data_IF_345246549684
#
_entry.id   IF_345246549684
#
_cell.length_a   1.000
_cell.length_b   1.000
_cell.length_c   1.000
_cell.angle_alpha   90.00
_cell.angle_beta   90.00
_cell.angle_gamma   90.00
#
_symmetry.space_group_name_H-M   'P 1'
#
loop_
_entity.id
_entity.type
_entity.pdbx_description
1 polymer ?
#
# COMPACT_ATOMS: atom_id res chain seq x y z
N UNK A 1 2.66 8.79 8.62
CA UNK A 1 1.91 8.31 8.86
C UNK A 1 0.93 8.40 9.97
N UNK A 2 -0.18 8.20 10.09
CA UNK A 2 -1.14 8.75 11.28
C UNK A 2 -1.79 7.53 11.86
N UNK A 3 -2.13 7.57 12.88
CA UNK A 3 -2.74 6.72 13.62
C UNK A 3 -4.20 6.12 12.92
N UNK A 4 -5.06 7.48 12.68
CA UNK A 4 -6.18 7.01 11.95
C UNK A 4 -5.82 6.45 10.58
N UNK A 5 -5.40 6.41 10.10
CA UNK A 5 -5.06 5.07 8.46
C UNK A 5 -5.11 4.41 9.16
N UNK A 6 -3.79 3.96 9.21
CA UNK A 6 -3.77 2.63 9.97
C UNK A 6 -4.88 2.06 11.13
N UNK A 7 -5.59 2.71 11.29
CA UNK A 7 -6.88 1.76 11.93
C UNK A 7 -8.16 1.36 10.80
N UNK A 8 -8.16 2.76 9.93
CA UNK A 8 -8.84 3.05 8.77
C UNK A 8 -8.48 1.32 7.78
N UNK A 9 -7.09 0.88 7.38
CA UNK A 9 -6.59 -0.32 6.89
C UNK A 9 -7.48 -1.43 7.04
N UNK A 10 -6.72 -1.59 8.89
CA UNK A 10 -7.13 -2.76 9.60
C UNK A 10 -8.86 -2.92 9.56
N UNK A 11 -9.45 -2.31 9.79
CA UNK A 11 -10.65 -2.06 9.09
C UNK A 11 -10.98 -2.48 7.92
N UNK A 12 -10.04 -3.03 7.12
CA UNK A 12 -10.45 -3.27 5.86
C UNK A 12 -11.18 -2.81 4.57
N UNK A 13 -11.62 -3.44 3.30
CA UNK A 13 -11.59 -2.74 2.22
C UNK A 13 -13.10 -2.22 2.12
N UNK A 14 -14.01 -2.67 2.84
CA UNK A 14 -15.41 -2.08 3.05
C UNK A 14 -15.07 -0.80 3.80
N UNK A 15 -14.27 -0.80 4.37
CA UNK A 15 -14.12 0.78 4.95
C UNK A 15 -13.15 1.46 4.78
N UNK A 16 -12.10 1.33 3.93
CA UNK A 16 -11.13 1.84 3.34
C UNK A 16 -11.49 2.19 2.17
N UNK A 17 -11.53 1.90 0.88
CA UNK A 17 -12.17 2.09 -0.47
C UNK A 17 -12.81 3.09 0.04
N UNK A 18 -13.97 2.98 0.04
CA UNK A 18 -14.97 4.16 0.08
C UNK A 18 -14.45 5.41 0.89
N UNK A 19 -14.03 5.38 1.41
CA UNK A 19 -12.56 6.77 2.32
C UNK A 19 -11.64 6.93 1.51
N UNK A 20 -10.68 6.18 0.75
CA UNK A 20 -9.78 6.22 0.00
C UNK A 20 -10.10 7.41 -1.35
N UNK A 21 -11.73 6.34 -2.14
CA UNK A 21 -11.98 7.12 -3.03
C UNK A 21 -12.92 8.70 -2.83
N UNK A 22 -13.26 8.86 -1.76
CA UNK A 22 -13.87 10.47 -1.55
C UNK A 22 -12.45 11.07 -0.94
N UNK A 23 -11.69 10.84 -0.39
CA UNK A 23 -10.01 11.39 -0.20
C UNK A 23 -9.68 11.98 -1.62
N UNK A 24 -9.65 11.48 -2.49
CA UNK A 24 -9.15 11.24 -3.91
C UNK A 24 -9.73 12.36 -4.75
N UNK A 25 -10.77 12.89 -4.02
CA UNK A 25 -11.72 14.03 -5.22
C UNK A 25 -11.21 15.61 -3.95
N UNK A 26 -10.93 15.43 -2.14
CA UNK A 26 -10.55 16.20 -1.65
C UNK A 26 -9.07 17.56 -2.42
N UNK A 27 -9.48 18.46 -2.42
CA UNK A 27 -8.06 19.40 -2.83
C UNK A 27 -7.06 19.22 -1.94
N UNK A 28 -7.32 18.82 -0.57
CA UNK A 28 -6.22 18.71 0.44
C UNK A 28 -5.86 17.21 0.83
N UNK A 29 -6.23 16.25 -0.36
CA UNK A 29 -5.99 14.67 0.12
C UNK A 29 -4.51 14.28 1.52
N UNK A 30 -4.86 13.93 2.48
CA UNK A 30 -3.42 14.16 3.49
C UNK A 30 -3.46 12.37 3.59
N UNK A 31 -3.70 11.50 2.63
CA UNK A 31 -3.27 10.46 2.82
C UNK A 31 -2.09 10.06 2.62
N UNK A 32 -0.96 9.77 3.78
CA UNK A 32 0.36 9.17 4.22
C UNK A 32 0.74 8.34 4.56
N UNK A 33 0.80 7.13 3.61
CA UNK A 33 1.36 6.01 3.90
C UNK A 33 3.10 5.78 3.13
N UNK A 34 4.01 7.22 3.15
CA UNK A 34 4.90 7.04 3.03
C UNK A 34 5.59 6.72 4.30
N UNK A 35 6.20 5.97 4.61
CA UNK A 35 7.18 5.31 5.58
C UNK A 35 6.83 4.47 6.48
N UNK A 36 5.11 3.89 6.07
CA UNK A 36 4.23 3.60 6.67
C UNK A 36 4.84 2.24 8.02
N UNK A 37 4.55 1.86 8.57
CA UNK A 37 4.81 0.27 9.35
C UNK A 37 3.49 -0.11 9.73
N UNK A 38 3.75 -0.93 8.35
CA UNK A 38 2.37 -1.84 8.13
C UNK A 38 3.05 -3.94 8.00
N UNK A 39 3.76 -3.90 8.62
CA UNK A 39 4.52 -5.47 8.97
C UNK A 39 2.84 -6.27 9.85
N UNK A 40 3.12 -7.45 8.57
CA UNK A 40 2.07 -8.39 8.95
C UNK A 40 1.13 -7.61 8.76
N UNK A 41 0.15 -6.45 8.68
CA UNK A 41 -0.90 -6.19 8.20
C UNK A 41 -1.51 -6.81 6.98
N UNK A 42 -2.82 -6.95 7.45
CA UNK A 42 -3.79 -7.29 6.27
C UNK A 42 -4.47 -6.48 5.44
N UNK A 43 -3.86 -6.09 4.20
CA UNK A 43 -4.31 -5.03 2.93
C UNK A 43 -4.92 -5.80 1.87
N UNK A 44 -5.48 -7.16 1.67
CA UNK A 44 -6.17 -7.64 1.17
C UNK A 44 -7.30 -7.28 0.77
N UNK A 45 -7.08 -7.23 -0.71
CA UNK A 45 -8.32 -6.28 -1.33
C UNK A 45 -8.43 -4.79 -1.16
N UNK A 46 -7.76 -4.22 -0.76
CA UNK A 46 -7.55 -2.65 -0.49
C UNK A 46 -7.13 -2.18 -1.90
N UNK A 47 -7.67 -0.89 -2.27
CA UNK A 47 -7.66 0.31 -3.25
C UNK A 47 -6.17 1.08 -2.42
N UNK A 48 -5.23 0.83 -3.14
CA UNK A 48 -3.69 1.91 -2.81
C UNK A 48 -3.46 2.56 -4.03
N UNK A 49 -4.44 2.97 -4.69
CA UNK A 49 -4.31 3.26 -6.50
C UNK A 49 -3.49 4.46 -6.06
N UNK A 50 -2.09 4.23 -7.01
CA UNK A 50 -1.67 5.86 -7.07
C UNK A 50 -1.24 6.47 -5.32
N UNK A 51 -1.20 5.31 -4.32
CA UNK A 51 -0.91 6.22 -3.38
C UNK A 51 1.22 5.82 -3.59
N UNK A 52 1.76 7.20 -2.61
CA UNK A 52 2.60 6.92 -1.97
C UNK A 52 3.09 6.63 -1.07
N UNK A 53 3.45 5.02 -0.90
CA UNK A 53 3.87 3.54 -0.06
C UNK A 53 5.49 3.51 -0.15
N UNK A 54 6.21 4.97 -0.51
CA UNK A 54 7.67 5.12 -0.76
C UNK A 54 8.36 4.79 0.50
N UNK A 55 9.11 3.83 1.02
CA UNK A 55 9.60 3.55 2.07
C UNK A 55 9.09 3.04 3.62
N UNK A 56 7.81 2.32 3.10
CA UNK A 56 6.95 1.63 3.71
C UNK A 56 7.20 0.29 4.23
N UNK A 57 7.24 0.01 5.48
CA UNK A 57 7.47 -1.69 5.93
C UNK A 57 6.50 -2.37 5.82
N UNK A 58 6.32 -3.10 5.08
CA UNK A 58 4.95 -3.95 4.37
C UNK A 58 5.68 -5.25 4.08
N UNK A 59 6.95 -5.77 4.85
CA UNK A 59 7.51 -7.20 5.39
C UNK A 59 6.06 -8.12 5.93
N UNK A 60 5.81 -9.48 5.34
CA UNK A 60 5.34 -10.38 5.64
C UNK A 60 3.75 -9.84 5.44
N UNK A 61 3.58 -8.51 4.81
CA UNK A 61 1.89 -7.68 4.80
C UNK A 61 1.14 -8.73 3.72
N UNK A 62 -0.14 -9.05 3.97
CA UNK A 62 -0.91 -9.64 3.47
C UNK A 62 -1.47 -8.70 2.46
N UNK A 63 -0.97 -8.68 0.98
CA UNK A 63 -1.10 -7.66 -0.13
C UNK A 63 -2.04 -8.25 -1.55
N UNK A 64 -2.61 -9.65 -0.70
CA UNK A 64 -3.35 -9.73 -2.03
C UNK A 64 -4.35 -9.51 -2.55
N UNK A 65 -4.88 -9.54 -3.85
CA UNK A 65 -5.55 -8.73 -4.79
C UNK A 65 -5.91 -7.28 -4.01
N UNK A 66 -5.13 -6.15 -3.95
CA UNK A 66 -4.73 -5.24 -3.15
C UNK A 66 -4.39 -4.66 -5.14
N UNK A 67 -5.09 -3.69 -5.46
CA UNK A 67 -5.16 -2.41 -6.00
C UNK A 67 -3.71 -1.48 -5.54
N UNK A 68 -3.02 -1.85 -6.53
CA UNK A 68 -1.98 -1.17 -6.26
C UNK A 68 -1.12 -0.47 -7.87
N UNK A 69 -1.87 0.05 -8.56
CA UNK A 69 -2.05 0.41 -9.72
C UNK A 69 -1.72 1.75 -9.51
N UNK A 70 -0.26 2.35 -10.72
CA UNK A 70 0.19 3.75 -10.31
C UNK A 70 1.12 3.75 -9.00
N UNK A 71 1.06 3.04 -7.82
CA UNK A 71 1.33 3.49 -6.39
C UNK A 71 3.23 3.51 -6.60
N UNK A 72 3.46 4.22 -5.95
CA UNK A 72 5.25 4.18 -5.69
C UNK A 72 5.56 3.64 -4.40
N UNK A 73 6.27 2.66 -4.88
CA UNK A 73 6.92 1.65 -3.87
C UNK A 73 8.06 1.39 -3.82
N UNK A 74 8.97 2.87 -4.15
CA UNK A 74 10.34 2.89 -4.02
C UNK A 74 10.95 2.69 -2.88
N UNK A 75 11.74 2.27 -2.46
CA UNK A 75 12.57 1.54 -1.33
C UNK A 75 11.63 0.88 0.08
N UNK A 76 10.25 0.43 -0.25
CA UNK A 76 9.59 -0.37 0.17
C UNK A 76 9.97 -1.64 0.60
N UNK A 77 9.86 -1.85 1.46
CA UNK A 77 10.32 -3.42 1.84
C UNK A 77 9.08 -4.47 2.03
N UNK A 78 9.40 -5.38 1.09
CA UNK A 78 8.20 -6.44 0.69
C UNK A 78 8.52 -8.07 1.11
N UNK A 79 9.76 -7.85 1.85
CA UNK A 79 10.16 -8.95 1.88
C UNK A 79 9.02 -10.66 2.43
N UNK A 80 9.06 -11.04 2.46
CA UNK A 80 7.81 -12.34 2.63
C UNK A 80 6.10 -11.76 2.72
N UNK A 81 5.92 -10.61 1.62
CA UNK A 81 4.45 -10.04 1.90
C UNK A 81 4.30 -10.76 0.66
N UNK A 82 2.70 -11.18 0.45
CA UNK A 82 2.25 -11.93 -0.19
C UNK A 82 1.28 -11.10 -1.24
N UNK A 83 1.91 -10.70 -2.53
CA UNK A 83 1.18 -9.95 -3.36
C UNK A 83 0.22 -11.10 -4.44
N UNK A 84 -0.15 -12.20 -4.52
CA UNK A 84 -1.19 -12.73 -5.21
C UNK A 84 -2.09 -12.05 -5.70
N UNK A 85 -2.21 -11.93 -7.14
CA UNK A 85 -3.48 -11.21 -8.02
C UNK A 85 -3.34 -9.47 -6.95
N UNK A 86 -2.36 -9.05 -6.43
CA UNK A 86 -2.31 -7.85 -6.29
C UNK A 86 -1.74 -7.02 -8.16
N UNK A 87 -2.93 -5.85 -8.24
CA UNK A 87 -2.57 -5.30 -9.43
C UNK A 87 -1.52 -4.29 -9.19
N UNK A 88 0.17 -4.26 -10.12
CA UNK A 88 1.17 -3.49 -9.91
C UNK A 88 1.32 -3.15 -11.80
N UNK A 89 0.26 -3.03 -12.07
CA UNK A 89 0.47 -1.65 -13.31
C UNK A 89 0.69 -0.30 -13.35
N UNK A 90 1.87 -0.34 -13.96
CA UNK A 90 2.37 1.45 -13.63
C UNK A 90 2.44 1.68 -12.13
N UNK A 91 3.11 0.78 -11.50
CA UNK A 91 3.67 0.67 -10.26
C UNK A 91 5.24 1.31 -10.30
N UNK A 92 5.62 1.84 -9.51
CA UNK A 92 7.21 2.69 -9.38
C UNK A 92 7.91 1.74 -8.39
N UNK A 93 9.21 1.47 -8.85
CA UNK A 93 9.89 0.28 -8.61
C UNK A 93 11.11 1.02 -7.90
N UNK A 94 11.81 1.81 -7.43
CA UNK A 94 13.31 2.44 -7.60
C UNK A 94 13.99 2.08 -5.91
N UNK A 95 15.35 1.46 -6.20
CA UNK A 95 16.06 1.18 -5.44
C UNK A 95 15.75 0.29 -4.32
N UNK A 96 14.24 -0.70 -4.70
CA UNK A 96 14.34 -2.26 -4.17
C UNK A 96 15.63 -2.86 -4.78
N UNK A 97 16.16 -3.95 -4.33
CA UNK A 97 17.18 -4.85 -4.50
C UNK A 97 16.49 -6.01 -5.08
N UNK A 98 16.11 -6.09 -6.32
CA UNK A 98 15.51 -7.26 -6.74
C UNK A 98 16.89 -8.27 -6.89
N UNK A 99 17.51 -7.74 -6.81
CA UNK A 99 18.81 -8.83 -7.31
C UNK A 99 18.99 -10.07 -6.61
N UNK A 100 17.89 -10.63 -5.91
CA UNK A 100 18.24 -11.93 -4.89
C UNK A 100 16.98 -13.08 -4.91
N UNK A 101 15.74 -12.49 -5.77
CA UNK A 101 14.36 -13.33 -5.35
C UNK A 101 13.66 -13.48 -6.52
N UNK A 102 14.10 -13.64 -7.38
CA UNK A 102 13.29 -14.68 -8.99
C UNK A 102 13.82 -16.04 -9.16
#
# INVERSE_FOLDING_TARGET
>A
FDAVQLELLKMGADVWNPWYAAKLREENSNVRLYGAYLEEVSLAGLDLSGANLSYAHLEGADLRQVNLSGADLSYAHLESADLWMADLRGAIWKGQNLAGRI
#
